data_IF_083696853183
#
_entry.id   IF_083696853183
#
_cell.length_a   1.000
_cell.length_b   1.000
_cell.length_c   1.000
_cell.angle_alpha   90.00
_cell.angle_beta   90.00
_cell.angle_gamma   90.00
#
_symmetry.space_group_name_H-M   'P 1'
#
loop_
_entity.id
_entity.type
_entity.pdbx_description
1 polymer ?
#
# COMPACT_ATOMS: atom_id res chain seq x y z
N UNK A 1 -3.25 -21.39 -25.56
CA UNK A 1 -1.92 -20.51 -24.70
C UNK A 1 -1.88 -20.12 -23.30
N UNK A 2 -1.06 -21.24 -22.73
CA UNK A 2 -1.01 -21.03 -21.46
C UNK A 2 -0.86 -19.42 -20.76
N UNK A 3 -1.01 -18.93 -19.37
CA UNK A 3 -0.84 -17.42 -19.46
C UNK A 3 0.52 -17.62 -18.86
N UNK A 4 1.60 -16.85 -19.39
CA UNK A 4 2.99 -16.56 -18.73
C UNK A 4 3.63 -15.69 -18.25
N UNK A 5 4.35 -15.31 -17.08
CA UNK A 5 4.60 -14.36 -16.20
C UNK A 5 5.79 -13.77 -17.53
N UNK A 6 5.35 -12.26 -17.26
CA UNK A 6 5.99 -11.33 -17.91
C UNK A 6 7.50 -10.81 -16.88
N UNK A 7 7.36 -10.28 -15.53
CA UNK A 7 7.90 -9.76 -15.01
C UNK A 7 7.44 -9.86 -13.40
N UNK A 8 8.46 -10.01 -12.32
CA UNK A 8 8.11 -9.88 -11.32
C UNK A 8 8.59 -8.85 -10.43
N UNK A 9 7.61 -7.98 -9.55
CA UNK A 9 8.47 -6.56 -8.63
C UNK A 9 8.09 -6.85 -7.43
N UNK A 10 8.80 -6.22 -6.23
CA UNK A 10 8.38 -6.41 -5.04
C UNK A 10 8.79 -5.13 -4.60
N UNK A 11 8.71 -4.55 -3.51
CA UNK A 11 9.25 -3.61 -2.48
C UNK A 11 9.96 -4.12 -1.76
N UNK A 12 11.37 -3.25 -2.22
CA UNK A 12 12.37 -3.56 -1.13
C UNK A 12 11.85 -4.01 0.55
N UNK A 13 12.71 -4.87 0.96
CA UNK A 13 12.30 -5.16 2.59
C UNK A 13 13.38 -4.59 3.63
N UNK A 14 12.85 -2.93 3.75
CA UNK A 14 13.33 -1.59 4.01
C UNK A 14 12.65 -1.95 5.92
N UNK A 15 13.22 -3.00 6.42
CA UNK A 15 12.96 -3.86 7.82
C UNK A 15 11.07 -3.63 7.86
N UNK A 16 10.50 -4.14 6.69
CA UNK A 16 9.32 -4.22 6.76
C UNK A 16 8.80 -5.70 7.64
N UNK A 17 9.71 -6.59 7.45
CA UNK A 17 9.36 -8.05 7.98
C UNK A 17 9.95 -7.72 9.81
N UNK A 18 10.68 -6.93 10.30
CA UNK A 18 11.04 -6.58 11.65
C UNK A 18 10.43 -5.76 12.20
N UNK A 19 9.39 -4.63 11.79
CA UNK A 19 8.85 -4.03 12.28
C UNK A 19 7.44 -4.86 12.67
N UNK A 20 6.94 -5.55 12.73
CA UNK A 20 6.29 -6.32 12.87
C UNK A 20 4.52 -5.58 11.55
N UNK A 21 3.53 -6.65 12.06
CA UNK A 21 2.19 -6.09 10.82
C UNK A 21 2.47 -7.12 9.71
N UNK A 22 1.86 -7.28 8.86
CA UNK A 22 2.09 -8.03 7.59
C UNK A 22 3.01 -7.22 6.71
N UNK A 23 3.78 -7.76 6.09
CA UNK A 23 4.32 -7.36 4.46
C UNK A 23 4.20 -7.89 3.09
N UNK A 24 3.22 -7.41 2.38
CA UNK A 24 3.07 -8.13 0.80
C UNK A 24 2.11 -7.09 0.08
N UNK A 25 1.93 -7.23 -1.53
CA UNK A 25 1.00 -6.78 -2.08
C UNK A 25 -0.57 -7.24 -1.46
N UNK A 26 -1.28 -6.74 -1.85
CA UNK A 26 -2.93 -7.14 -1.08
C UNK A 26 -3.84 -6.51 -1.78
N UNK A 27 -4.46 -5.24 -1.78
CA UNK A 27 -5.62 -4.34 -2.93
C UNK A 27 -4.69 -3.77 -4.27
N UNK A 28 -5.30 -3.73 -5.52
CA UNK A 28 -5.04 -2.92 -6.20
C UNK A 28 -6.34 -1.94 -6.41
N UNK A 29 -6.17 -1.37 -7.01
CA UNK A 29 -7.05 -0.13 -7.53
C UNK A 29 -8.24 -1.22 -8.62
N UNK A 30 -9.49 -0.95 -8.42
CA UNK A 30 -10.26 -2.06 -8.83
C UNK A 30 -10.93 -1.26 -10.25
N UNK A 31 -10.89 0.03 -10.57
CA UNK A 31 -11.56 0.52 -11.16
C UNK A 31 -11.16 -0.10 -12.61
N UNK A 32 -12.02 -0.07 -13.93
CA UNK A 32 -11.55 -0.97 -15.11
C UNK A 32 -10.99 -0.21 -16.09
N UNK A 33 -11.00 1.22 -15.67
CA UNK A 33 -10.01 1.93 -15.98
C UNK A 33 -9.81 3.23 -15.74
N UNK A 34 -9.01 3.62 -14.72
CA UNK A 34 -8.78 4.69 -13.75
C UNK A 34 -7.69 5.61 -14.69
N UNK A 35 -7.32 6.64 -14.01
CA UNK A 35 -6.64 7.54 -14.29
C UNK A 35 -5.05 6.80 -14.67
N UNK A 36 -4.41 7.09 -15.71
CA UNK A 36 -3.35 6.29 -15.33
C UNK A 36 -3.39 4.71 -16.05
N UNK A 37 -4.34 4.57 -16.49
CA UNK A 37 -4.94 3.06 -16.68
C UNK A 37 -3.73 2.57 -18.40
N UNK A 38 -2.86 0.99 -17.92
CA UNK A 38 -1.99 0.97 -19.30
C UNK A 38 -0.68 1.78 -18.74
N UNK A 39 -0.46 2.57 -17.57
CA UNK A 39 0.74 3.62 -17.52
C UNK A 39 0.40 3.27 -15.81
N UNK A 40 0.06 3.39 -15.01
CA UNK A 40 0.43 2.66 -13.66
C UNK A 40 -0.08 2.19 -13.00
N UNK A 41 0.41 0.96 -11.92
CA UNK A 41 0.01 0.07 -11.47
C UNK A 41 -0.26 0.88 -9.67
N UNK A 42 -1.23 0.98 -8.96
CA UNK A 42 -1.03 1.36 -7.49
C UNK A 42 -1.78 -0.09 -7.09
N UNK A 43 -0.73 -0.03 -5.78
CA UNK A 43 -1.44 -1.60 -4.75
C UNK A 43 -1.15 -0.26 -3.47
N UNK A 44 -1.81 -1.33 -2.19
CA UNK A 44 -1.66 -1.61 -1.29
C UNK A 44 -0.78 -2.59 -0.70
N UNK A 45 -0.08 -1.98 0.33
CA UNK A 45 1.52 -3.33 0.45
C UNK A 45 1.43 -3.17 2.23
N UNK A 46 0.57 -2.98 2.81
CA UNK A 46 0.40 -3.32 4.30
C UNK A 46 0.77 -2.26 4.73
N UNK A 47 1.70 -2.66 5.89
CA UNK A 47 2.86 -2.46 6.34
C UNK A 47 4.07 -1.18 5.64
N UNK A 48 3.98 -1.43 4.63
CA UNK A 48 4.61 -0.62 3.18
C UNK A 48 4.26 0.01 2.51
N UNK A 49 2.30 0.47 3.27
CA UNK A 49 1.86 1.74 2.88
C UNK A 49 1.20 1.25 1.28
N UNK A 50 1.25 2.40 0.42
CA UNK A 50 1.21 2.76 -0.55
C UNK A 50 1.94 2.30 -1.48
N UNK A 51 1.52 1.80 -2.89
CA UNK A 51 3.02 1.76 -3.62
C UNK A 51 2.31 2.10 -5.44
N UNK A 52 3.03 2.80 -5.88
CA UNK A 52 3.06 2.88 -7.21
C UNK A 52 3.99 3.08 -7.83
N UNK A 53 3.48 1.60 -9.29
CA UNK A 53 4.44 0.95 -10.43
C UNK A 53 4.54 1.52 -11.44
N UNK A 54 5.02 2.00 -12.22
CA UNK A 54 5.80 2.73 -13.68
C UNK A 54 4.96 0.61 -14.17
N UNK A 55 4.27 0.88 -15.35
CA UNK A 55 4.08 -0.17 -15.98
C UNK A 55 4.28 -0.40 -17.11
N UNK A 56 4.67 0.78 -17.92
CA UNK A 56 4.73 0.94 -19.28
C UNK A 56 5.83 0.04 -20.22
N UNK A 57 6.67 -0.03 -19.74
CA UNK A 57 7.69 -1.42 -20.21
C UNK A 57 7.71 -2.45 -18.70
N UNK A 58 7.22 -3.37 -19.53
CA UNK A 58 6.31 -4.85 -18.63
C UNK A 58 7.76 -5.56 -18.66
N UNK A 59 8.75 -5.19 -18.87
CA UNK A 59 10.06 -6.02 -18.40
C UNK A 59 11.34 -5.49 -17.09
N UNK A 60 10.30 -3.94 -17.54
CA UNK A 60 11.08 -3.46 -16.29
C UNK A 60 10.46 -2.17 -15.76
N UNK A 61 9.16 -2.93 -15.24
CA UNK A 61 8.45 -2.38 -13.82
C UNK A 61 9.12 -1.65 -13.06
N UNK A 62 8.46 -0.17 -12.84
CA UNK A 62 9.66 0.37 -11.80
C UNK A 62 8.69 1.34 -10.87
N UNK A 63 8.87 1.26 -9.08
CA UNK A 63 8.27 2.01 -7.62
C UNK A 63 8.87 3.19 -8.58
N UNK A 64 7.47 4.21 -9.15
CA UNK A 64 7.78 5.74 -8.77
C UNK A 64 7.16 6.76 -7.84
N UNK A 65 6.70 5.88 -6.94
CA UNK A 65 6.09 6.61 -5.67
C UNK A 65 5.78 5.33 -4.74
N UNK A 66 5.67 6.21 -3.50
CA UNK A 66 5.11 5.39 -2.18
C UNK A 66 4.32 6.58 -1.29
N UNK A 67 3.93 5.89 -0.49
CA UNK A 67 2.82 6.61 0.74
C UNK A 67 2.71 5.54 1.94
N UNK A 68 3.31 5.97 2.97
CA UNK A 68 3.30 5.19 4.51
C UNK A 68 2.60 6.16 5.43
N UNK A 69 1.65 5.71 5.81
CA UNK A 69 1.37 6.66 7.05
C UNK A 69 1.70 6.52 8.42
N UNK A 70 1.97 7.79 8.94
CA UNK A 70 2.57 7.78 10.52
C UNK A 70 1.89 6.77 11.31
N UNK A 71 1.71 6.39 11.92
CA UNK A 71 1.13 5.48 13.06
C UNK A 71 0.21 6.90 14.05
N UNK A 72 -0.68 6.69 14.51
CA UNK A 72 -1.41 8.18 15.51
C UNK A 72 -2.44 7.45 16.85
N UNK A 73 -2.68 8.40 17.44
CA UNK A 73 -3.25 7.26 18.49
C UNK A 73 -4.26 6.85 18.29
N UNK A 74 -5.27 6.73 17.21
CA UNK A 74 -6.19 5.29 17.05
C UNK A 74 -4.97 4.09 16.32
N UNK A 75 -4.22 4.17 15.93
CA UNK A 75 -3.59 2.74 15.57
C UNK A 75 -3.57 1.84 16.70
N UNK A 76 -3.99 0.68 16.24
CA UNK A 76 -4.41 -0.74 16.55
C UNK A 76 -3.36 -1.18 16.83
N UNK A 77 -2.76 -2.06 18.29
CA UNK A 77 -1.82 -2.93 18.46
C UNK A 77 -1.91 -3.91 17.38
N UNK A 78 -0.73 -4.33 16.63
CA UNK A 78 -0.81 -5.72 16.01
C UNK A 78 0.07 -6.48 16.60
N UNK A 79 -0.98 -7.71 16.91
CA UNK A 79 -0.14 -8.82 17.85
C UNK A 79 0.33 -10.06 17.09
N UNK A 80 0.38 -11.57 17.57
CA UNK A 80 1.36 -12.37 16.94
C UNK A 80 0.11 -13.01 16.42
N UNK A 81 -1.25 -13.02 17.28
CA UNK A 81 -2.22 -13.70 16.10
C UNK A 81 -2.43 -13.16 14.71
N UNK A 82 -1.48 -11.95 14.48
CA UNK A 82 -1.73 -11.24 12.75
C UNK A 82 -2.62 -10.66 12.73
N UNK A 83 -3.52 -9.85 13.18
CA UNK A 83 -4.54 -9.05 13.43
C UNK A 83 -4.43 -7.94 13.99
N UNK A 84 -5.08 -6.59 14.09
CA UNK A 84 -4.71 -5.63 15.25
C UNK A 84 -6.16 -5.23 16.05
N UNK A 85 -5.89 -4.63 17.37
CA UNK A 85 -6.53 -4.61 18.18
C UNK A 85 -6.64 -3.55 18.56
N UNK A 86 -8.06 -3.01 19.09
CA UNK A 86 -8.43 -1.66 19.80
C UNK A 86 -8.12 -1.89 20.86
N UNK A 87 -7.31 -0.51 21.46
CA UNK A 87 -7.44 -0.27 22.80
C UNK A 87 -8.30 -1.15 23.68
N UNK A 88 -7.84 -1.27 25.08
CA UNK A 88 -8.88 -2.44 26.25
C UNK A 88 -8.94 -4.41 25.48
N UNK A 89 -8.40 -4.44 24.36
CA UNK A 89 -8.62 -5.76 24.01
C UNK A 89 -7.35 -6.25 24.79
N UNK A 90 -7.86 -7.80 25.44
CA UNK A 90 -7.32 -8.54 26.31
C UNK A 90 -6.03 -9.33 26.03
N UNK A 91 -5.64 -9.11 24.32
CA UNK A 91 -4.68 -9.97 23.48
C UNK A 91 -4.10 -9.11 23.40
N UNK A 92 -4.03 -7.71 23.41
CA UNK A 92 -2.63 -6.48 23.97
C UNK A 92 -1.51 -7.08 24.70
N UNK A 93 -0.48 -7.45 24.25
CA UNK A 93 0.55 -7.92 25.16
C UNK A 93 1.75 -6.81 24.90
N UNK A 94 2.72 -6.60 25.59
CA UNK A 94 4.10 -5.75 25.24
C UNK A 94 4.50 -5.99 24.07
N UNK A 95 4.40 -7.34 23.73
CA UNK A 95 5.45 -7.21 22.25
C UNK A 95 4.08 -7.12 20.92
N UNK A 96 3.37 -6.81 21.12
CA UNK A 96 2.24 -5.77 19.95
C UNK A 96 3.05 -4.86 19.50
N UNK A 97 3.17 -4.77 18.05
CA UNK A 97 3.39 -3.32 18.09
C UNK A 97 2.34 -2.25 17.32
N UNK A 98 2.59 -1.18 17.25
CA UNK A 98 1.68 -0.32 16.85
C UNK A 98 2.07 0.08 15.35
N UNK A 99 1.35 -0.60 14.32
CA UNK A 99 2.09 -0.46 12.66
C UNK A 99 0.65 -0.38 11.58
N UNK A 100 1.22 0.53 10.80
CA UNK A 100 0.21 0.49 10.21
C UNK A 100 -0.17 -0.48 9.27
N UNK A 101 -1.47 -1.15 8.38
CA UNK A 101 -2.47 -1.94 7.52
C UNK A 101 -2.89 -1.14 6.89
N UNK A 102 -1.77 -0.57 6.06
CA UNK A 102 -2.87 -0.12 4.32
C UNK A 102 -3.31 -1.16 3.64
N UNK A 103 -4.41 -1.44 3.54
CA UNK A 103 -5.64 -2.37 3.04
C UNK A 103 -5.86 -2.48 1.83
N UNK A 104 -5.83 -1.29 1.77
CA UNK A 104 -6.99 -0.84 0.56
C UNK A 104 -6.54 0.48 -0.10
N UNK A 105 -6.21 0.16 -1.41
CA UNK A 105 -6.40 1.32 -2.27
C UNK A 105 -6.92 1.84 -3.64
N UNK A 106 -7.89 2.91 -3.78
CA UNK A 106 -8.17 3.53 -4.98
C UNK A 106 -8.23 4.51 -5.54
N UNK A 107 -8.43 4.75 -6.86
CA UNK A 107 -8.24 6.05 -7.27
C UNK A 107 -9.51 6.55 -8.08
N UNK A 108 -9.39 7.54 -7.58
CA UNK A 108 -10.48 8.76 -8.81
C UNK A 108 -10.27 9.38 -10.25
N UNK A 109 -11.50 9.26 -10.73
CA UNK A 109 -11.50 10.23 -12.35
C UNK A 109 -10.42 11.75 -11.47
N UNK A 110 -10.13 12.12 -10.89
CA UNK A 110 -9.48 13.23 -10.34
C UNK A 110 -7.67 12.89 -10.18
N UNK A 111 -7.60 11.95 -10.15
CA UNK A 111 -6.16 11.39 -9.72
C UNK A 111 -6.12 11.42 -8.15
N UNK A 112 -7.01 11.32 -7.45
CA UNK A 112 -7.13 11.32 -6.04
C UNK A 112 -6.96 9.60 -5.48
N UNK A 113 -5.64 9.43 -4.51
CA UNK A 113 -5.34 7.94 -4.41
C UNK A 113 -5.97 8.08 -2.60
N UNK A 114 -6.75 7.04 -2.57
CA UNK A 114 -7.63 6.89 -1.21
C UNK A 114 -6.70 5.70 -0.95
N UNK A 115 -5.99 6.09 0.10
CA UNK A 115 -5.53 4.84 0.93
C UNK A 115 -5.75 4.27 2.55
N UNK A 116 -6.50 3.59 2.42
CA UNK A 116 -7.42 3.10 3.80
C UNK A 116 -6.28 2.60 4.73
N UNK A 117 -6.25 2.81 6.02
CA UNK A 117 -5.76 1.63 7.06
C UNK A 117 -6.67 0.92 7.45
N UNK A 118 -6.55 -0.28 7.70
CA UNK A 118 -7.04 -1.44 8.46
C UNK A 118 -7.16 -1.28 9.91
N UNK A 119 -5.70 -0.94 10.40
CA UNK A 119 -5.30 -0.96 11.79
C UNK A 119 -5.93 0.39 12.63
N UNK A 120 -7.07 1.19 11.72
CA UNK A 120 -7.33 2.56 12.41
C UNK A 120 -6.42 3.83 12.22
N UNK A 121 -5.78 3.80 11.32
CA UNK A 121 -4.60 4.50 11.10
C UNK A 121 -5.72 5.99 10.34
N UNK A 122 -6.53 5.41 9.60
CA UNK A 122 -8.03 5.94 8.79
C UNK A 122 -8.00 5.85 7.38
N UNK A 123 -8.11 6.86 6.56
CA UNK A 123 -8.30 7.28 5.26
C UNK A 123 -7.53 8.58 4.99
N UNK A 124 -6.71 7.98 4.05
CA UNK A 124 -5.48 9.30 3.47
C UNK A 124 -5.96 9.42 1.93
N UNK A 125 -6.45 10.47 1.79
CA UNK A 125 -6.40 11.01 0.28
C UNK A 125 -5.49 12.01 -0.07
N UNK A 126 -4.67 11.22 -0.89
CA UNK A 126 -3.31 11.59 -1.84
C UNK A 126 -3.34 11.63 -3.25
N UNK A 127 -2.11 12.32 -3.80
CA UNK A 127 -2.11 13.14 -4.93
C UNK A 127 -0.60 12.67 -5.37
N UNK A 128 -0.79 11.99 -6.95
CA UNK A 128 1.06 11.88 -7.14
C UNK A 128 1.56 13.29 -7.53
N UNK A 129 2.96 13.61 -6.85
CA UNK A 129 3.42 14.72 -6.84
C UNK A 129 5.12 14.23 -7.72
N UNK A 130 5.48 15.42 -8.08
CA UNK A 130 6.98 15.31 -8.64
C UNK A 130 7.09 14.43 -9.63
N UNK A 131 8.33 13.42 -9.47
CA UNK A 131 8.90 12.67 -10.62
C UNK A 131 7.36 11.46 -10.72
N UNK A 132 6.46 10.88 -9.94
CA UNK A 132 5.78 10.33 -10.25
C UNK A 132 4.42 11.13 -11.13
N UNK A 133 4.55 12.29 -11.09
CA UNK A 133 3.21 13.37 -11.51
C UNK A 133 3.68 13.48 -13.12
N UNK A 134 4.99 13.22 -13.09
CA UNK A 134 5.29 13.45 -14.49
C UNK A 134 5.50 12.42 -15.17
N UNK A 135 5.58 11.21 -14.59
CA UNK A 135 5.62 9.75 -15.25
C UNK A 135 4.19 9.61 -15.59
N UNK A 136 3.19 9.81 -14.67
CA UNK A 136 1.50 9.73 -14.98
C UNK A 136 1.32 10.54 -16.76
N UNK A 137 1.88 12.03 -16.45
CA UNK A 137 1.08 12.91 -17.46
C UNK A 137 1.88 12.61 -19.05
N UNK A 138 2.79 11.76 -18.89
CA UNK A 138 3.55 11.35 -20.01
C UNK A 138 2.48 10.20 -20.89
#
# INVERSE_FOLDING_TARGET
>A
MAPWNIATFRVPDADFCGKGGRFGAHASTESFYPPYYGKLAIFSWFNAGTRVFDMRDPFAVQEVAYFIPAPNKNTMAFCADGVSHPAGDPKITPACTKVIQTNNVELDDRGLIYSADRAGTGLHIIRLTGHAAEVAAR
#
